data_IF_407600851853
#
_entry.id   IF_407600851853
#
_cell.length_a   1.000
_cell.length_b   1.000
_cell.length_c   1.000
_cell.angle_alpha   90.00
_cell.angle_beta   90.00
_cell.angle_gamma   90.00
#
_symmetry.space_group_name_H-M   'P 1'
#
loop_
_entity.id
_entity.type
_entity.pdbx_description
1 polymer ?
#
# COMPACT_ATOMS: atom_id res chain seq x y z
N UNK A 1 -16.07 -0.48 -15.10
CA UNK A 1 -16.25 1.26 -14.32
C UNK A 1 -15.84 2.09 -15.14
N UNK A 2 -16.14 3.08 -15.34
CA UNK A 2 -15.55 4.11 -16.26
C UNK A 2 -14.11 4.93 -15.95
N UNK A 3 -13.06 4.40 -16.54
CA UNK A 3 -11.42 4.60 -16.22
C UNK A 3 -11.02 5.44 -15.64
N UNK A 4 -12.30 6.99 -15.62
CA UNK A 4 -12.13 7.87 -15.06
C UNK A 4 -12.89 7.92 -13.54
N UNK A 5 -13.72 7.38 -13.17
CA UNK A 5 -14.16 6.99 -11.42
C UNK A 5 -13.38 6.28 -10.90
N UNK A 6 -12.24 5.81 -11.02
CA UNK A 6 -11.35 5.37 -10.47
C UNK A 6 -9.93 6.14 -10.09
N UNK A 7 -10.12 6.93 -11.19
CA UNK A 7 -9.14 8.11 -11.16
C UNK A 7 -9.43 9.42 -9.96
N UNK A 8 -10.94 9.68 -10.07
CA UNK A 8 -11.50 10.72 -9.44
C UNK A 8 -10.95 10.91 -8.10
N UNK A 9 -11.21 9.67 -6.80
CA UNK A 9 -11.10 10.29 -5.66
C UNK A 9 -9.32 10.46 -5.24
N UNK A 10 -8.61 9.84 -6.55
CA UNK A 10 -7.28 10.22 -6.05
C UNK A 10 -6.74 11.38 -6.26
N UNK A 11 -7.55 11.87 -7.56
CA UNK A 11 -6.87 13.44 -8.38
C UNK A 11 -8.02 14.34 -6.48
N UNK A 12 -9.03 14.10 -6.51
CA UNK A 12 -9.43 14.78 -5.62
C UNK A 12 -8.69 15.07 -4.19
N UNK A 13 -8.23 13.71 -3.88
CA UNK A 13 -7.09 13.78 -2.59
C UNK A 13 -5.75 14.93 -3.16
N UNK A 14 -4.91 14.17 -3.87
CA UNK A 14 -4.02 15.46 -4.25
C UNK A 14 -4.29 17.41 -4.62
N UNK A 15 -5.62 17.39 -4.97
CA UNK A 15 -5.96 18.55 -5.48
C UNK A 15 -6.00 19.27 -3.52
N UNK A 16 -6.74 18.24 -2.71
CA UNK A 16 -6.89 18.75 -1.52
C UNK A 16 -5.86 19.08 -0.68
N UNK A 17 -4.76 18.29 -1.04
CA UNK A 17 -3.41 18.52 -0.53
C UNK A 17 -3.13 19.58 -0.87
N UNK A 18 -2.94 20.20 -2.64
CA UNK A 18 -2.82 21.55 -2.92
C UNK A 18 -2.56 22.60 -2.50
N UNK A 19 -4.35 22.59 -2.34
CA UNK A 19 -5.11 24.02 -1.91
C UNK A 19 -4.87 24.41 -0.62
N UNK A 20 -4.61 23.10 0.54
CA UNK A 20 -4.07 23.48 1.84
C UNK A 20 -2.90 23.91 2.18
N UNK A 21 -2.97 25.29 2.66
CA UNK A 21 -1.30 26.10 2.64
C UNK A 21 -0.58 25.06 3.17
N UNK A 22 -0.76 24.64 4.95
CA UNK A 22 0.55 23.65 5.15
C UNK A 22 0.83 22.77 4.62
N UNK A 23 0.11 21.96 3.61
CA UNK A 23 0.57 21.04 2.28
C UNK A 23 0.79 21.27 1.35
N UNK A 24 0.75 22.78 0.92
CA UNK A 24 0.85 22.88 -0.79
C UNK A 24 1.98 22.21 -1.08
N UNK A 25 3.37 23.06 -0.41
CA UNK A 25 4.76 22.77 -1.15
C UNK A 25 4.86 21.36 -1.07
N UNK A 26 5.06 20.48 0.06
CA UNK A 26 5.14 18.85 0.29
C UNK A 26 4.34 18.73 -0.49
N UNK A 27 3.18 18.80 -1.42
CA UNK A 27 2.07 17.74 -2.03
C UNK A 27 2.65 18.39 -3.35
N UNK A 28 2.77 19.38 -3.98
CA UNK A 28 3.57 19.94 -5.20
C UNK A 28 4.57 19.12 -5.42
N UNK A 29 5.65 19.34 -4.63
CA UNK A 29 6.91 18.43 -4.51
C UNK A 29 7.11 17.15 -5.15
N UNK A 30 6.20 16.33 -3.73
CA UNK A 30 5.80 14.81 -3.96
C UNK A 30 4.87 14.53 -5.04
N UNK A 31 4.32 15.14 -5.56
CA UNK A 31 3.26 15.26 -6.69
C UNK A 31 4.41 15.11 -8.31
N UNK A 32 5.26 15.99 -8.38
CA UNK A 32 6.39 15.69 -9.03
C UNK A 32 7.02 14.85 -9.39
N UNK A 33 8.38 14.70 -7.91
CA UNK A 33 8.45 13.26 -7.92
C UNK A 33 8.03 12.06 -8.22
N UNK A 34 6.72 11.72 -7.68
CA UNK A 34 5.81 10.86 -8.08
C UNK A 34 5.59 11.08 -9.68
N UNK A 35 5.56 11.47 -10.42
CA UNK A 35 5.34 11.63 -11.30
C UNK A 35 6.31 11.21 -12.49
N UNK A 36 7.71 11.89 -12.45
CA UNK A 36 8.93 11.55 -12.56
C UNK A 36 9.54 9.81 -12.60
N UNK A 37 9.08 9.42 -11.31
CA UNK A 37 9.30 8.05 -10.65
C UNK A 37 8.42 7.58 -11.80
N UNK A 38 7.25 7.44 -11.17
CA UNK A 38 6.05 6.54 -12.82
C UNK A 38 6.48 6.83 -14.08
N UNK A 39 7.06 7.96 -14.38
CA UNK A 39 7.04 8.19 -15.99
C UNK A 39 8.01 7.57 -16.21
N UNK A 40 9.76 7.44 -15.74
CA UNK A 40 10.67 6.48 -15.97
C UNK A 40 10.45 5.45 -15.45
N UNK A 41 10.70 4.94 -14.49
CA UNK A 41 10.36 3.41 -14.10
C UNK A 41 9.13 2.65 -14.36
N UNK A 42 7.69 2.88 -14.93
CA UNK A 42 6.89 2.57 -14.55
C UNK A 42 5.98 2.76 -16.34
N UNK A 43 5.52 4.07 -16.92
CA UNK A 43 5.09 4.72 -17.97
C UNK A 43 6.03 3.65 -19.08
N UNK A 44 6.93 4.21 -19.36
CA UNK A 44 7.88 4.18 -20.13
C UNK A 44 8.64 3.09 -20.55
N UNK A 45 8.62 1.74 -19.68
CA UNK A 45 9.08 0.39 -19.36
C UNK A 45 7.87 -0.29 -19.73
N UNK A 46 6.53 -0.02 -19.16
CA UNK A 46 5.37 -1.03 -19.49
C UNK A 46 4.79 -0.40 -21.14
N UNK A 47 4.58 0.77 -21.48
CA UNK A 47 4.92 1.33 -23.00
C UNK A 47 5.59 0.47 -23.46
N UNK A 48 6.94 -0.36 -23.45
CA UNK A 48 8.05 -0.68 -24.23
C UNK A 48 7.83 -2.47 -24.23
N UNK A 49 7.20 -2.58 -23.25
CA UNK A 49 7.81 -4.28 -23.00
C UNK A 49 5.97 -4.39 -22.74
N UNK A 50 4.41 -4.11 -22.66
CA UNK A 50 3.27 -4.75 -22.68
C UNK A 50 3.30 -4.78 -20.75
N UNK A 51 4.52 -5.00 -19.98
CA UNK A 51 4.32 -5.61 -18.57
C UNK A 51 4.07 -4.53 -17.31
N UNK A 52 2.71 -4.46 -16.79
CA UNK A 52 2.32 -3.56 -15.71
C UNK A 52 3.64 -4.06 -14.33
N UNK A 53 4.51 -5.37 -14.11
CA UNK A 53 5.30 -5.37 -13.03
C UNK A 53 5.88 -4.62 -12.69
N UNK A 54 6.65 -3.64 -13.46
CA UNK A 54 7.38 -2.43 -12.88
C UNK A 54 6.81 -1.45 -11.94
N UNK A 55 5.15 -1.47 -11.49
CA UNK A 55 5.03 -0.97 -10.58
C UNK A 55 5.37 -0.86 -9.29
N UNK A 56 5.30 -2.32 -9.05
CA UNK A 56 5.54 -2.85 -7.74
C UNK A 56 7.43 -2.21 -7.67
N UNK A 57 8.01 -2.08 -8.10
CA UNK A 57 9.46 -1.13 -8.20
C UNK A 57 8.82 0.06 -7.89
N UNK A 58 8.27 1.21 -8.41
CA UNK A 58 8.07 2.62 -8.42
C UNK A 58 6.66 2.73 -7.00
N UNK A 59 6.00 1.99 -7.07
CA UNK A 59 4.99 2.21 -5.59
C UNK A 59 5.78 1.86 -4.67
N UNK A 60 6.17 1.34 -3.85
CA UNK A 60 7.27 1.32 -2.63
C UNK A 60 8.25 2.84 -2.69
N UNK A 61 9.08 2.43 -3.85
CA UNK A 61 9.82 3.81 -3.86
C UNK A 61 9.00 4.99 -2.97
N UNK A 62 7.74 5.21 -4.11
CA UNK A 62 7.48 6.29 -4.34
C UNK A 62 6.82 6.72 -2.31
N UNK A 63 7.07 5.84 -1.49
CA UNK A 63 6.68 5.30 -0.20
C UNK A 63 7.77 6.33 0.68
N UNK A 64 9.15 5.57 0.12
CA UNK A 64 10.23 6.37 0.71
C UNK A 64 10.50 7.67 0.12
N UNK A 65 9.55 8.36 -0.90
CA UNK A 65 9.85 9.60 -1.61
C UNK A 65 8.63 10.00 -0.74
N UNK A 66 7.43 9.93 0.13
CA UNK A 66 6.89 10.52 0.68
C UNK A 66 7.60 11.11 2.06
N UNK A 67 8.15 9.81 3.19
CA UNK A 67 8.57 10.19 3.72
C UNK A 67 10.07 10.92 3.94
N UNK A 68 10.70 11.35 2.69
CA UNK A 68 11.86 11.73 2.53
C UNK A 68 11.46 13.63 2.43
N UNK A 69 10.30 13.64 1.83
CA UNK A 69 9.69 14.75 1.67
C UNK A 69 8.93 15.42 2.93
N UNK A 70 8.44 14.83 3.59
CA UNK A 70 7.46 14.72 5.06
C UNK A 70 8.83 15.21 5.66
N UNK A 71 9.96 14.36 5.74
CA UNK A 71 11.32 15.02 6.35
C UNK A 71 11.82 16.33 6.23
N UNK A 72 12.13 16.35 4.73
CA UNK A 72 12.58 17.74 4.44
C UNK A 72 11.39 19.22 4.22
N UNK A 73 10.44 18.97 4.57
CA UNK A 73 9.14 20.13 4.72
C UNK A 73 8.87 20.10 6.54
N UNK A 74 9.45 19.02 7.24
CA UNK A 74 9.33 18.77 8.69
C UNK A 74 10.39 19.07 9.53
N UNK A 75 11.26 19.37 9.33
CA UNK A 75 12.82 18.96 9.88
C UNK A 75 13.03 20.81 10.74
N UNK A 76 12.23 21.90 9.99
CA UNK A 76 12.65 23.10 10.51
C UNK A 76 11.69 23.14 11.37
N UNK A 77 10.45 22.57 11.67
CA UNK A 77 9.50 22.89 12.54
C UNK A 77 8.89 21.87 13.50
N UNK A 78 9.33 20.67 13.20
CA UNK A 78 8.68 20.02 13.87
C UNK A 78 9.48 19.03 15.03
N UNK A 79 8.64 18.43 15.86
CA UNK A 79 9.78 18.04 17.08
C UNK A 79 10.32 16.20 16.15
N UNK A 80 11.78 16.39 16.81
CA UNK A 80 12.84 15.57 15.76
C UNK A 80 12.43 14.08 16.29
N UNK A 81 11.64 13.64 17.12
CA UNK A 81 10.91 12.65 17.32
C UNK A 81 10.08 12.11 16.87
N UNK A 82 9.15 12.97 16.34
CA UNK A 82 7.50 12.94 15.72
C UNK A 82 8.50 12.17 14.26
N UNK A 83 9.56 13.38 13.77
CA UNK A 83 9.62 12.99 12.36
C UNK A 83 10.45 12.28 12.03
N UNK A 84 11.47 11.29 13.33
CA UNK A 84 11.88 10.26 12.82
C UNK A 84 11.29 9.23 12.83
N UNK A 85 10.05 8.86 13.63
CA UNK A 85 8.91 8.11 13.88
C UNK A 85 8.06 7.82 12.83
N UNK A 86 7.24 8.78 12.28
CA UNK A 86 6.55 8.73 11.17
C UNK A 86 7.13 8.37 9.09
N UNK A 87 8.09 9.73 9.62
CA UNK A 87 9.47 9.67 8.02
C UNK A 87 10.36 8.19 8.44
N UNK A 88 10.70 7.63 9.42
CA UNK A 88 10.87 6.39 9.55
C UNK A 88 10.35 5.45 9.33
N UNK A 89 9.49 5.11 9.42
CA UNK A 89 8.43 4.27 9.27
C UNK A 89 8.20 4.29 7.23
N UNK A 90 7.46 5.19 7.18
CA UNK A 90 7.67 5.37 5.55
C UNK A 90 9.16 5.04 4.71
N UNK A 91 9.81 5.52 5.19
CA UNK A 91 11.22 4.71 4.73
C UNK A 91 11.64 3.24 4.81
N UNK A 92 11.22 2.77 5.95
CA UNK A 92 11.34 1.75 6.28
C UNK A 92 9.96 0.30 5.39
N UNK A 93 8.91 1.30 5.43
CA UNK A 93 7.64 0.20 4.67
C UNK A 93 8.33 0.22 3.02
N UNK A 94 8.29 1.19 2.40
CA UNK A 94 8.83 1.15 1.09
C UNK A 94 10.28 0.51 0.91
N UNK A 95 11.29 0.84 1.68
CA UNK A 95 12.29 0.49 1.54
C UNK A 95 12.42 -0.79 1.36
N UNK A 96 12.05 -1.55 2.29
CA UNK A 96 11.95 -3.19 2.27
C UNK A 96 11.17 -3.65 1.03
N UNK A 97 9.93 -3.11 0.85
CA UNK A 97 9.47 -3.92 -0.44
C UNK A 97 10.03 -3.12 -1.83
N UNK A 98 10.67 -2.41 -1.74
CA UNK A 98 11.68 -1.35 -2.83
C UNK A 98 12.57 -2.26 -3.18
N UNK A 99 13.43 -2.83 -2.09
CA UNK A 99 14.38 -3.59 -2.11
C UNK A 99 14.44 -5.03 -2.94
N UNK A 100 13.01 -5.45 -2.57
CA UNK A 100 12.78 -6.65 -2.95
C UNK A 100 12.57 -6.67 -4.44
N UNK A 101 11.63 -5.78 -4.66
CA UNK A 101 11.04 -5.36 -5.67
C UNK A 101 12.01 -5.63 -6.92
N UNK A 102 13.08 -4.67 -6.49
CA UNK A 102 14.27 -4.20 -7.16
C UNK A 102 15.28 -5.89 -7.59
N UNK A 103 15.73 -7.15 -6.43
CA UNK A 103 15.70 -8.51 -6.12
C UNK A 103 14.87 -9.05 -7.42
N UNK A 104 13.77 -8.74 -7.09
CA UNK A 104 12.85 -9.58 -8.39
C UNK A 104 13.33 -9.11 -9.95
N UNK A 105 13.25 -8.02 -9.96
CA UNK A 105 13.78 -7.19 -10.92
C UNK A 105 14.99 -7.80 -12.00
N UNK A 106 16.00 -8.19 -10.67
CA UNK A 106 17.52 -8.35 -11.25
C UNK A 106 17.48 -9.82 -11.59
N UNK A 107 16.33 -10.39 -10.73
CA UNK A 107 16.62 -12.15 -11.36
C UNK A 107 15.39 -12.34 -12.23
N UNK A 108 14.97 -11.50 -13.44
CA UNK A 108 14.51 -11.64 -14.32
C UNK A 108 12.71 -11.90 -14.14
N UNK A 109 12.60 -11.91 -12.89
CA UNK A 109 10.96 -12.04 -12.22
C UNK A 109 10.36 -11.92 -13.40
N UNK A 110 10.53 -10.26 -13.39
CA UNK A 110 9.54 -9.26 -13.61
C UNK A 110 9.74 -9.43 -15.07
N UNK A 111 10.29 -10.01 -16.12
CA UNK A 111 10.63 -10.45 -17.44
C UNK A 111 9.25 -11.48 -17.40
N UNK A 112 8.38 -11.81 -16.65
CA UNK A 112 7.31 -12.24 -16.98
C UNK A 112 6.46 -11.44 -15.48
N UNK A 113 5.06 -10.94 -16.55
CA UNK A 113 4.16 -10.17 -15.74
C UNK A 113 3.71 -10.99 -14.67
N UNK A 114 3.42 -10.35 -13.85
CA UNK A 114 3.43 -10.84 -12.34
C UNK A 114 1.73 -11.64 -11.82
N UNK A 115 1.20 -12.25 -11.31
CA UNK A 115 -0.24 -12.91 -11.47
C UNK A 115 -1.12 -11.82 -10.99
N UNK A 116 -1.12 -11.14 -10.68
CA UNK A 116 -2.01 -9.88 -10.02
C UNK A 116 -2.39 -9.14 -11.54
N UNK A 117 -1.43 -8.82 -12.21
CA UNK A 117 -2.04 -8.20 -13.00
C UNK A 117 -2.37 -9.32 -14.90
N UNK A 118 -1.96 -10.10 -14.38
CA UNK A 118 -2.36 -11.07 -15.40
C UNK A 118 -3.94 -11.26 -15.02
N UNK A 119 -4.38 -11.45 -13.83
CA UNK A 119 -5.88 -11.05 -13.00
C UNK A 119 -6.73 -10.25 -13.98
N UNK A 120 -6.16 -8.52 -13.97
CA UNK A 120 -6.25 -7.77 -14.33
C UNK A 120 -6.59 -7.25 -16.02
N UNK A 121 -5.71 -8.05 -16.67
CA UNK A 121 -6.21 -8.23 -17.63
C UNK A 121 -7.48 -9.00 -18.39
N UNK A 122 -7.39 -9.72 -17.52
CA UNK A 122 -9.10 -10.99 -17.22
C UNK A 122 -10.40 -10.24 -16.95
N UNK A 123 -9.87 -9.09 -15.99
CA UNK A 123 -11.04 -8.30 -15.83
C UNK A 123 -11.31 -7.09 -16.91
N UNK A 124 -9.95 -6.60 -17.56
CA UNK A 124 -10.18 -6.06 -18.91
C UNK A 124 -10.93 -6.58 -19.82
N UNK A 125 -10.75 -7.60 -20.27
CA UNK A 125 -11.23 -8.49 -21.10
C UNK A 125 -12.74 -9.10 -21.05
N UNK A 126 -13.40 -9.49 -19.59
CA UNK A 126 -14.43 -9.46 -18.86
C UNK A 126 -15.11 -8.13 -19.21
N UNK A 127 -14.60 -6.82 -18.91
CA UNK A 127 -15.60 -5.48 -19.57
C UNK A 127 -15.56 -5.17 -20.49
N UNK A 128 -14.94 -5.94 -21.85
CA UNK A 128 -14.96 -5.41 -23.16
C UNK A 128 -14.19 -4.38 -23.43
N UNK A 129 -12.99 -4.07 -22.10
CA UNK A 129 -12.31 -2.87 -22.88
C UNK A 129 -11.29 -3.22 -24.09
N UNK A 130 -11.61 -1.40 -24.70
CA UNK A 130 -11.10 -2.08 -26.19
C UNK A 130 -9.86 -1.14 -26.63
N UNK A 131 -9.62 -0.45 -25.60
CA UNK A 131 -8.24 0.31 -25.72
C UNK A 131 -7.18 -0.40 -24.40
N UNK A 132 -6.52 -1.56 -24.25
CA UNK A 132 -5.37 -1.68 -23.05
C UNK A 132 -4.59 -0.87 -23.22
N UNK A 133 -3.78 -0.73 -24.15
CA UNK A 133 -2.50 0.04 -24.12
C UNK A 133 -2.80 1.80 -22.88
N UNK A 134 -4.21 2.18 -23.31
CA UNK A 134 -4.61 3.36 -22.12
C UNK A 134 -5.29 2.84 -21.00
N UNK A 135 -5.29 1.74 -20.67
CA UNK A 135 -6.26 1.51 -19.73
C UNK A 135 -4.92 0.87 -19.02
N UNK A 136 -4.08 0.11 -19.33
CA UNK A 136 -2.69 -0.41 -18.78
C UNK A 136 -2.18 1.31 -18.08
N UNK A 137 -1.69 1.96 -18.95
CA UNK A 137 -1.63 3.57 -18.29
C UNK A 137 -2.21 4.13 -17.35
N UNK A 138 -3.20 4.39 -17.45
CA UNK A 138 -4.42 4.99 -16.16
C UNK A 138 -4.14 4.26 -15.34
N UNK A 139 -4.22 2.66 -15.17
CA UNK A 139 -3.83 1.82 -14.20
C UNK A 139 -2.32 1.78 -13.10
N UNK A 140 -1.51 1.93 -14.12
CA UNK A 140 -0.06 2.25 -13.47
C UNK A 140 0.02 3.88 -13.22
N UNK A 141 -0.71 4.83 -13.40
CA UNK A 141 -0.61 6.54 -12.86
C UNK A 141 -1.68 6.27 -11.80
N UNK A 142 -2.74 5.52 -12.00
CA UNK A 142 -3.35 5.41 -10.54
C UNK A 142 -2.74 5.24 -9.12
N UNK A 143 -1.69 4.42 -9.56
CA UNK A 143 -0.79 3.95 -8.56
C UNK A 143 0.05 5.12 -8.02
N UNK A 144 0.89 5.96 -9.16
CA UNK A 144 1.74 6.91 -8.60
C UNK A 144 0.66 8.08 -7.84
N UNK A 145 -0.40 8.15 -8.24
CA UNK A 145 -1.40 9.01 -8.01
C UNK A 145 -1.97 9.21 -6.64
N UNK A 146 -1.91 7.68 -6.26
CA UNK A 146 -2.43 7.23 -5.10
C UNK A 146 -1.13 7.60 -3.91
N UNK A 147 0.53 7.71 -4.01
CA UNK A 147 1.31 8.18 -3.60
C UNK A 147 1.09 9.21 -3.59
N UNK A 148 0.57 10.35 -4.64
CA UNK A 148 0.67 11.70 -4.70
C UNK A 148 -0.44 12.28 -3.71
N UNK A 149 -1.31 11.60 -3.37
CA UNK A 149 -2.46 11.88 -2.86
C UNK A 149 -2.44 11.45 -1.48
N UNK A 150 -3.51 10.42 -0.88
CA UNK A 150 -3.92 9.63 0.34
C UNK A 150 -2.73 8.74 0.68
N UNK A 151 -2.11 8.48 0.32
CA UNK A 151 -0.73 8.14 0.82
C UNK A 151 -0.08 8.80 1.30
N UNK A 152 -0.07 10.15 0.93
CA UNK A 152 1.08 11.21 1.80
C UNK A 152 0.06 11.50 2.89
N UNK A 153 -1.14 11.51 3.46
CA UNK A 153 -1.75 12.11 3.89
C UNK A 153 -1.49 12.19 6.04
N UNK A 154 -1.11 11.02 5.92
CA UNK A 154 -0.30 10.27 7.24
C UNK A 154 0.74 10.88 7.72
N UNK A 155 1.79 11.02 6.66
CA UNK A 155 2.96 11.90 6.82
C UNK A 155 3.05 13.38 6.93
N UNK A 156 1.95 13.85 5.77
CA UNK A 156 2.16 15.04 5.91
C UNK A 156 1.57 16.04 7.65
N UNK A 157 0.30 15.34 7.37
CA UNK A 157 -0.64 15.57 8.42
C UNK A 157 0.25 15.19 10.44
N UNK A 158 0.76 14.21 10.58
CA UNK A 158 1.56 14.18 11.24
C UNK A 158 2.69 15.39 11.39
N UNK A 159 3.58 15.10 10.75
CA UNK A 159 4.81 16.66 10.45
C UNK A 159 4.20 17.60 10.49
N UNK A 160 2.93 18.16 9.96
CA UNK A 160 2.83 19.26 10.57
C UNK A 160 2.21 19.72 11.72
N UNK A 161 2.17 18.58 12.60
CA UNK A 161 1.12 18.96 14.10
C UNK A 161 2.80 19.53 15.16
N UNK A 162 3.32 20.52 14.60
CA UNK A 162 4.99 21.02 14.46
C UNK A 162 4.61 21.42 16.36
N UNK A 163 3.56 22.49 16.89
CA UNK A 163 3.68 23.09 17.53
C UNK A 163 2.95 22.62 18.89
N UNK A 164 2.99 21.16 18.83
CA UNK A 164 2.08 20.26 19.76
C UNK A 164 3.08 19.31 20.11
N UNK A 165 3.40 18.90 21.82
CA UNK A 165 4.17 18.09 22.11
C UNK A 165 3.74 17.02 21.56
N UNK A 166 4.40 15.81 21.48
CA UNK A 166 4.68 14.34 21.54
C UNK A 166 3.22 13.69 22.19
N UNK A 167 2.16 13.17 21.31
CA UNK A 167 1.44 12.58 21.81
C UNK A 167 1.10 11.29 22.25
N UNK A 168 0.68 10.94 23.15
CA UNK A 168 0.26 9.16 23.68
C UNK A 168 -0.29 8.78 22.07
N UNK A 169 -0.64 9.36 21.74
CA UNK A 169 -1.92 8.90 20.30
C UNK A 169 -1.31 8.28 19.26
N UNK A 170 0.28 9.06 19.18
CA UNK A 170 1.03 9.26 18.21
C UNK A 170 2.62 7.80 18.14
N UNK A 171 2.11 7.89 20.03
CA UNK A 171 3.44 6.67 20.54
C UNK A 171 2.53 5.05 20.09
N UNK A 172 1.22 5.08 20.69
CA UNK A 172 0.30 4.24 20.14
C UNK A 172 0.13 3.87 18.42
N UNK A 173 0.05 4.75 18.00
CA UNK A 173 -0.18 4.57 16.57
C UNK A 173 0.94 3.99 15.75
N UNK A 174 2.56 4.93 16.50
CA UNK A 174 3.72 4.27 15.98
C UNK A 174 3.67 2.47 16.53
N UNK A 175 3.46 2.35 17.75
CA UNK A 175 3.75 1.18 18.05
C UNK A 175 2.70 0.07 17.43
N UNK A 176 1.29 0.08 16.97
CA UNK A 176 0.84 -0.77 16.06
C UNK A 176 0.98 -0.50 15.01
N UNK A 177 1.85 0.42 14.17
CA UNK A 177 2.63 0.35 12.51
C UNK A 177 4.00 -0.26 12.57
N UNK A 178 4.46 -0.53 13.70
CA UNK A 178 6.05 -0.68 13.86
C UNK A 178 5.61 -2.40 14.31
N UNK A 179 4.97 -2.79 15.14
CA UNK A 179 4.39 -4.16 15.51
C UNK A 179 3.63 -4.61 13.96
N UNK A 180 2.80 -4.17 14.04
CA UNK A 180 2.41 -4.84 12.21
C UNK A 180 3.18 -5.04 10.73
N UNK A 181 4.12 -4.06 10.85
CA UNK A 181 5.56 -4.30 9.74
C UNK A 181 6.35 -5.64 10.47
N UNK A 182 6.67 -5.25 11.70
CA UNK A 182 7.50 -7.07 11.93
C UNK A 182 6.46 -8.39 11.75
N UNK A 183 4.91 -8.16 11.82
CA UNK A 183 4.22 -9.34 11.79
C UNK A 183 4.32 -10.00 10.12
N UNK A 184 3.97 -8.58 9.64
CA UNK A 184 3.74 -8.62 7.94
C UNK A 184 5.14 -9.13 7.59
N UNK A 185 6.57 -8.73 7.96
CA UNK A 185 7.59 -9.66 7.72
C UNK A 185 7.66 -11.07 8.19
N UNK A 186 7.28 -11.30 9.47
CA UNK A 186 7.33 -12.30 9.96
C UNK A 186 5.98 -13.67 8.69
N UNK A 187 5.09 -12.70 8.49
CA UNK A 187 4.10 -13.45 7.55
C UNK A 187 4.85 -14.12 5.86
N UNK A 188 5.63 -13.43 5.70
CA UNK A 188 6.13 -13.06 4.13
C UNK A 188 7.78 -14.07 4.30
N UNK A 189 7.75 -14.26 5.47
CA UNK A 189 9.48 -15.14 6.35
C UNK A 189 8.83 -16.65 5.85
N UNK A 190 7.71 -16.63 6.93
CA UNK A 190 7.43 -18.05 7.08
C UNK A 190 6.24 -18.38 5.84
N UNK A 191 6.16 -17.80 4.63
CA UNK A 191 5.82 -18.12 3.37
C UNK A 191 6.92 -18.60 2.41
N UNK A 192 7.86 -17.62 2.60
CA UNK A 192 9.26 -18.06 1.52
C UNK A 192 9.42 -19.02 2.23
N UNK A 193 9.91 -19.37 3.48
CA UNK A 193 10.41 -20.37 4.10
C UNK A 193 9.71 -22.01 4.10
N UNK A 194 8.29 -21.75 3.87
CA UNK A 194 7.71 -22.45 3.92
C UNK A 194 7.40 -23.01 1.64
N UNK A 195 7.80 -22.27 0.79
CA UNK A 195 7.85 -22.54 -0.45
C UNK A 195 9.38 -23.09 -0.78
N UNK A 196 10.46 -22.84 -0.23
CA UNK A 196 11.61 -23.08 0.00
C UNK A 196 11.29 -24.30 0.36
N UNK A 197 11.31 -25.25 1.12
CA UNK A 197 11.19 -26.45 1.84
C UNK A 197 10.49 -27.43 0.91
N UNK A 198 9.08 -26.93 0.53
CA UNK A 198 8.20 -27.60 -0.16
C UNK A 198 8.96 -27.99 -1.49
N UNK A 199 9.42 -27.29 -2.00
CA UNK A 199 10.20 -27.30 -3.14
C UNK A 199 11.46 -28.12 -2.97
N UNK A 200 12.08 -28.28 -1.92
CA UNK A 200 13.37 -29.38 -1.41
C UNK A 200 12.61 -30.55 -1.56
N UNK A 201 11.65 -30.95 -1.09
CA UNK A 201 10.82 -32.22 -0.60
C UNK A 201 9.76 -32.53 -1.74
N UNK A 202 10.13 -31.45 -2.91
CA UNK A 202 9.08 -31.99 -4.54
C UNK A 202 7.42 -31.73 -4.33
N UNK A 203 7.48 -30.93 -2.90
CA UNK A 203 5.60 -30.95 -2.94
C UNK A 203 5.15 -28.90 -3.55
N UNK A 204 5.65 -28.97 -4.61
CA UNK A 204 5.79 -26.99 -4.95
C UNK A 204 3.83 -26.82 -4.86
N UNK A 205 3.53 -27.85 -4.92
CA UNK A 205 2.10 -27.43 -4.87
C UNK A 205 1.28 -27.40 -3.72
N UNK A 206 2.30 -27.97 -2.26
CA UNK A 206 1.49 -27.73 -1.21
C UNK A 206 1.12 -26.27 -0.59
N UNK A 207 -0.03 -26.46 0.23
CA UNK A 207 -0.54 -24.77 0.82
C UNK A 207 0.14 -24.69 2.36
N UNK A 208 0.66 -23.26 2.28
CA UNK A 208 1.14 -22.58 3.34
C UNK A 208 0.36 -22.69 4.75
N UNK A 209 0.08 -23.43 5.64
CA UNK A 209 -1.13 -23.00 6.71
C UNK A 209 -0.18 -23.24 8.11
N UNK A 210 0.92 -22.64 8.34
CA UNK A 210 1.40 -22.78 9.26
C UNK A 210 1.90 -21.46 10.14
N UNK A 211 1.81 -21.28 11.31
CA UNK A 211 2.26 -19.60 12.04
C UNK A 211 1.28 -19.07 11.83
N UNK A 212 1.61 -17.65 11.07
CA UNK A 212 0.24 -16.59 10.75
C UNK A 212 -0.89 -17.24 10.05
N UNK A 213 -0.11 -17.78 9.10
CA UNK A 213 -1.28 -18.32 8.04
C UNK A 213 -2.05 -19.40 8.54
N UNK A 214 -2.27 -19.66 9.53
CA UNK A 214 -3.34 -20.89 9.86
C UNK A 214 -4.70 -19.93 10.42
N UNK A 215 -4.29 -18.70 10.83
CA UNK A 215 -5.42 -17.55 11.06
C UNK A 215 -6.16 -16.85 10.22
N UNK A 216 -5.24 -16.54 9.03
CA UNK A 216 -5.56 -15.77 8.04
C UNK A 216 -5.06 -16.41 6.85
N UNK A 217 -5.60 -16.36 5.51
CA UNK A 217 -5.19 -16.86 4.13
C UNK A 217 -3.93 -16.05 3.76
N UNK A 218 -4.36 -14.76 4.44
CA UNK A 218 -3.13 -13.47 3.70
C UNK A 218 -2.91 -12.94 4.66
N UNK A 219 -2.51 -12.96 6.16
CA UNK A 219 -2.02 -12.04 7.21
C UNK A 219 -1.46 -11.37 7.15
N UNK A 220 0.01 -11.20 6.08
CA UNK A 220 0.96 -10.14 5.34
C UNK A 220 0.17 -9.66 4.86
N UNK A 221 -1.01 -8.96 4.32
CA UNK A 221 -1.81 -8.39 3.84
C UNK A 221 -2.68 -7.61 4.58
N UNK A 222 -3.13 -8.51 6.04
CA UNK A 222 -3.91 -7.70 7.21
C UNK A 222 -3.10 -6.90 7.44
N UNK A 223 -1.46 -7.53 8.16
CA UNK A 223 -0.42 -6.12 8.40
C UNK A 223 -0.10 -5.47 8.47
N UNK A 224 0.01 -5.19 6.67
CA UNK A 224 0.29 -4.24 5.71
C UNK A 224 -0.82 -3.04 6.17
N UNK A 225 -2.52 -3.61 5.84
CA UNK A 225 -3.11 -2.74 6.25
C UNK A 225 -3.14 -1.89 7.90
N UNK A 226 -2.92 -2.83 9.06
CA UNK A 226 -2.84 -2.54 10.05
C UNK A 226 -1.41 -1.59 10.35
N UNK A 227 -0.75 -1.61 9.57
CA UNK A 227 0.66 -0.73 9.28
C UNK A 227 -0.15 0.85 8.75
N UNK A 228 -0.97 0.88 7.55
CA UNK A 228 -1.70 2.44 7.39
C UNK A 228 -2.76 2.58 8.33
N UNK A 229 -3.33 1.27 9.50
CA UNK A 229 -3.95 2.14 10.65
C UNK A 229 -3.35 2.59 11.71
N UNK A 230 -2.26 2.43 11.79
CA UNK A 230 -0.96 2.48 12.86
C UNK A 230 -0.74 4.27 12.64
N UNK A 231 -0.80 4.62 11.03
CA UNK A 231 -0.01 5.67 10.68
C UNK A 231 -1.20 6.75 10.27
N UNK A 232 -2.77 6.27 10.15
CA UNK A 232 -4.04 7.54 10.85
C UNK A 232 -3.75 7.37 12.18
N UNK A 233 -3.58 6.73 13.10
CA UNK A 233 -4.02 7.02 14.37
C UNK A 233 -2.87 8.29 14.67
N UNK A 234 -1.66 7.89 14.36
CA UNK A 234 -0.73 9.26 14.36
C UNK A 234 -1.38 10.31 14.07
N UNK A 235 -1.90 10.05 12.90
CA UNK A 235 -2.12 11.31 12.03
C UNK A 235 -3.22 12.21 12.83
N UNK A 236 -4.24 11.17 13.50
CA UNK A 236 -5.47 11.78 14.24
C UNK A 236 -4.93 12.76 15.49
N UNK A 237 -3.97 12.77 15.50
CA UNK A 237 -3.06 13.78 16.78
C UNK A 237 -3.40 14.91 16.20
N UNK A 238 -3.10 15.81 15.29
CA UNK A 238 -2.45 16.43 14.23
C UNK A 238 -3.88 17.21 14.06
N UNK A 239 -5.51 16.37 14.16
CA UNK A 239 -6.74 17.18 14.14
C UNK A 239 -7.46 18.30 14.83
N UNK A 240 -7.17 17.83 16.33
CA UNK A 240 -7.66 19.38 16.64
C UNK A 240 -6.85 20.27 16.33
N UNK A 241 -6.02 20.08 16.34
CA UNK A 241 -4.44 21.71 15.85
C UNK A 241 -5.55 22.17 14.28
N UNK A 242 -5.82 21.13 13.08
CA UNK A 242 -6.01 21.83 12.08
C UNK A 242 -8.18 22.01 12.05
N UNK A 243 -8.51 21.66 13.13
CA UNK A 243 -10.04 22.40 13.32
C UNK A 243 -9.98 23.51 14.25
N UNK A 244 -8.72 23.70 14.81
CA UNK A 244 -8.56 25.09 15.74
C UNK A 244 -8.13 25.97 14.78
N UNK A 245 -7.61 25.98 13.93
CA UNK A 245 -6.48 26.95 12.53
C UNK A 245 -6.86 27.22 11.62
N UNK A 246 -8.20 26.43 11.13
CA UNK A 246 -8.17 26.06 9.96
C UNK A 246 -10.06 25.95 9.70
N UNK A 247 -10.53 26.15 8.44
CA UNK A 247 -12.12 25.71 8.30
C UNK A 247 -12.41 24.57 8.66
N UNK A 248 -13.70 24.22 9.23
CA UNK A 248 -14.28 22.98 9.39
C UNK A 248 -14.53 22.47 8.33
N UNK A 249 -14.78 22.60 7.04
CA UNK A 249 -14.83 21.65 5.96
C UNK A 249 -13.59 21.43 5.25
N UNK A 250 -12.49 22.15 5.58
CA UNK A 250 -11.09 21.13 5.63
C UNK A 250 -10.96 20.27 6.40
N UNK A 251 -10.79 20.59 7.55
CA UNK A 251 -10.66 19.86 8.86
C UNK A 251 -11.51 18.10 8.33
N UNK A 252 -12.92 18.52 8.11
CA UNK A 252 -14.22 17.18 7.87
C UNK A 252 -13.46 16.63 6.44
N UNK A 253 -13.04 17.04 5.80
CA UNK A 253 -11.80 16.40 4.18
C UNK A 253 -10.84 16.02 4.28
N UNK A 254 -10.19 16.28 5.37
CA UNK A 254 -8.81 16.10 6.09
C UNK A 254 -9.30 15.00 7.39
N UNK A 255 -10.25 14.41 6.98
CA UNK A 255 -10.71 13.31 8.20
C UNK A 255 -11.42 12.47 7.56
N UNK A 256 -11.85 12.69 6.57
CA UNK A 256 -12.67 11.81 5.51
C UNK A 256 -11.05 10.68 4.62
N UNK A 257 -10.78 11.87 4.74
CA UNK A 257 -9.13 11.42 3.70
C UNK A 257 -8.64 10.62 4.35
N UNK A 258 -8.69 10.51 5.31
CA UNK A 258 -7.78 9.42 6.98
C UNK A 258 -8.35 8.23 6.41
N UNK A 259 -10.09 7.93 6.34
CA UNK A 259 -10.54 7.26 6.47
C UNK A 259 -10.80 6.52 5.23
N UNK A 260 -10.11 7.29 4.22
CA UNK A 260 -10.27 6.61 3.06
C UNK A 260 -8.75 5.60 2.82
N UNK A 261 -8.00 6.52 4.03
CA UNK A 261 -6.46 5.54 3.38
C UNK A 261 -6.97 4.23 3.79
N UNK A 262 -7.44 4.25 4.81
CA UNK A 262 -8.18 2.36 5.56
C UNK A 262 -8.91 1.68 4.58
N UNK A 263 -9.52 2.23 3.93
CA UNK A 263 -10.72 2.01 3.20
C UNK A 263 -10.18 1.10 1.79
N UNK A 264 -9.52 2.18 1.43
CA UNK A 264 -8.66 2.19 -0.47
C UNK A 264 -8.09 0.89 0.00
N UNK A 265 -6.40 1.30 1.05
CA UNK A 265 -5.66 0.20 1.32
C UNK A 265 -6.60 -1.46 1.59
N UNK A 266 -7.80 -1.45 2.37
CA UNK A 266 -8.69 -2.40 2.25
C UNK A 266 -8.77 -3.00 0.85
N UNK A 267 -9.35 -2.48 0.13
CA UNK A 267 -10.29 -2.59 -1.03
C UNK A 267 -8.98 -2.97 -2.16
N UNK A 268 -8.33 -2.52 -1.95
CA UNK A 268 -6.71 -2.83 -2.69
C UNK A 268 -6.03 -4.34 -1.88
N UNK A 269 -5.55 -4.01 -0.60
CA UNK A 269 -4.84 -5.83 -0.28
C UNK A 269 -6.10 -6.64 -0.52
N UNK A 270 -7.55 -6.88 -0.17
CA UNK A 270 -8.49 -7.68 -0.95
C UNK A 270 -9.21 -7.80 -1.55
N UNK A 271 -9.34 -7.13 -2.67
CA UNK A 271 -10.25 -6.92 -3.91
C UNK A 271 -9.35 -6.66 -5.16
N UNK A 272 -8.78 -5.71 -5.03
CA UNK A 272 -7.84 -4.96 -6.26
C UNK A 272 -6.69 -5.92 -6.77
N UNK A 273 -5.52 -5.51 -6.34
CA UNK A 273 -3.99 -6.50 -6.37
C UNK A 273 -4.30 -7.62 -5.68
N UNK A 274 -4.43 -7.65 -4.07
CA UNK A 274 -4.25 -8.50 -3.18
C UNK A 274 -5.04 -10.21 -2.95
N UNK A 275 -5.84 -10.00 -2.18
CA UNK A 275 -5.61 -11.62 -1.64
C UNK A 275 -6.91 -12.20 -3.27
N UNK A 276 -7.78 -11.69 -3.55
CA UNK A 276 -8.97 -11.94 -4.62
C UNK A 276 -8.39 -12.38 -5.61
N UNK A 277 -7.30 -11.76 -6.58
CA UNK A 277 -6.25 -12.14 -7.67
C UNK A 277 -5.28 -13.15 -7.32
N UNK A 278 -4.95 -13.40 -6.00
CA UNK A 278 -4.08 -14.42 -5.61
C UNK A 278 -4.66 -15.71 -5.62
N UNK A 279 -5.90 -16.03 -4.69
CA UNK A 279 -6.50 -17.47 -4.77
C UNK A 279 -7.00 -17.44 -6.16
N UNK A 280 -7.26 -16.62 -6.69
CA UNK A 280 -8.15 -17.25 -8.21
C UNK A 280 -6.82 -18.17 -8.80
N UNK A 281 -5.47 -17.85 -8.93
CA UNK A 281 -4.22 -18.76 -9.29
C UNK A 281 -3.79 -20.26 -8.46
N UNK A 282 -3.99 -19.34 -7.06
CA UNK A 282 -4.04 -20.27 -6.01
C UNK A 282 -5.13 -21.50 -5.90
N UNK A 283 -5.68 -21.56 -6.30
CA UNK A 283 -7.17 -22.63 -6.37
C UNK A 283 -6.22 -23.83 -7.57
N UNK A 284 -6.23 -22.96 -8.94
CA UNK A 284 -5.52 -23.85 -10.04
C UNK A 284 -4.22 -24.44 -9.89
N UNK A 285 -3.66 -24.06 -8.98
CA UNK A 285 -2.13 -24.23 -8.78
C UNK A 285 -2.24 -25.64 -7.60
N UNK A 286 -3.18 -25.66 -6.65
CA UNK A 286 -2.60 -26.32 -5.21
C UNK A 286 -4.78 -26.91 -5.12
N UNK A 287 -4.37 -28.26 -5.44
CA UNK A 287 -6.10 -28.70 -4.76
C UNK A 287 -6.57 -28.49 -3.46
N UNK A 288 -5.42 -28.75 -2.82
CA UNK A 288 -5.94 -28.37 -1.40
C UNK A 288 -6.07 -26.89 -0.45
N UNK A 289 -5.89 -26.18 -1.45
CA UNK A 289 -6.34 -24.84 -1.49
C UNK A 289 -7.92 -24.47 -1.00
N UNK A 290 -8.97 -25.42 -1.54
CA UNK A 290 -10.22 -25.54 -1.61
C UNK A 290 -10.38 -25.55 -0.01
N UNK A 291 -10.01 -26.66 0.54
CA UNK A 291 -10.24 -26.58 1.96
C UNK A 291 -10.05 -25.83 2.54
N UNK A 292 -8.43 -25.42 2.16
CA UNK A 292 -7.72 -23.98 3.17
C UNK A 292 -9.06 -23.22 3.06
N UNK A 293 -9.32 -22.68 2.44
CA UNK A 293 -10.36 -21.87 1.77
C UNK A 293 -12.24 -21.63 2.38
N UNK A 294 -12.07 -22.77 3.37
CA UNK A 294 -13.15 -23.23 3.92
C UNK A 294 -13.03 -23.55 5.21
N UNK A 295 -12.07 -23.30 6.11
CA UNK A 295 -11.40 -23.95 7.27
C UNK A 295 -10.61 -22.28 7.84
N UNK A 296 -10.16 -21.85 6.87
CA UNK A 296 -9.18 -20.51 7.41
C UNK A 296 -9.89 -19.24 6.45
N UNK A 297 -9.57 -17.89 7.73
CA UNK A 297 -10.69 -16.54 7.12
C UNK A 297 -9.30 -16.07 5.84
N UNK A 298 -10.24 -15.05 4.99
CA UNK A 298 -9.38 -15.08 4.27
C UNK A 298 -8.14 -13.81 4.33
N UNK A 299 -9.31 -12.78 5.42
CA UNK A 299 -8.34 -11.18 5.76
C UNK A 299 -8.21 -11.15 7.40
N UNK A 300 -8.97 -10.86 7.92
CA UNK A 300 -9.16 -10.97 9.29
C UNK A 300 -8.45 -12.18 9.93
N UNK A 301 -7.74 -12.31 10.69
CA UNK A 301 -7.08 -13.56 11.51
C UNK A 301 -8.49 -13.90 12.65
N UNK A 302 -8.67 -15.06 12.56
CA UNK A 302 -9.18 -15.90 13.66
C UNK A 302 -9.20 -17.33 13.82
N UNK A 303 -10.29 -17.61 14.78
CA UNK A 303 -9.85 -19.29 14.60
C UNK A 303 -10.38 -19.87 13.53
N UNK A 304 -9.32 -20.93 13.58
CA UNK A 304 -10.36 -21.95 11.92
C UNK A 304 -11.76 -22.25 12.27
N UNK A 305 -12.34 -22.53 11.11
CA UNK A 305 -13.49 -22.68 11.29
C UNK A 305 -13.84 -24.27 11.34
N UNK A 306 -14.48 -25.05 12.04
CA UNK A 306 -14.71 -26.66 11.72
C UNK A 306 -15.40 -26.95 10.59
N UNK A 307 -15.03 -27.77 9.72
CA UNK A 307 -15.68 -28.12 8.86
C UNK A 307 -17.02 -28.52 8.99
N UNK A 308 -17.99 -27.94 8.75
CA UNK A 308 -19.46 -27.97 9.07
C UNK A 308 -20.12 -29.30 7.63
#
# INVERSE_FOLDING_TARGET
MKKTLMLTPLIAGWVMLLVSEPFRSAALVNGILQLLLFLFVVCIPAWRTERMSYVDIAWPWGLVIVGLVAFVFGMATSDPTRLLLVCGLYVLIGGRMGVFALKLWRSGVLDNELPRYRYQARRWAKTGERNIPLARQVELLAQGLANASFLAYPAFLVVSNAQRPLSMLEMIGFSIALAAFGLESLADYQKAAFAERAKAEGQTNAVCDIGLWRYSRHPNYFFEWMVWNGLILMALSALPGIFQTHSILLALFITLGLLFVSRIMYVTLVHYTGAKPAEFYSVQKRPAYVDYQKTTNRFFPGPRKEDG
#
